data_IF_637872131662
#
_entry.id   IF_637872131662
#
_cell.length_a   1.000
_cell.length_b   1.000
_cell.length_c   1.000
_cell.angle_alpha   90.00
_cell.angle_beta   90.00
_cell.angle_gamma   90.00
#
_symmetry.space_group_name_H-M   'P 1'
#
loop_
_entity.id
_entity.type
_entity.pdbx_description
1 polymer ?
#
# COMPACT_ATOMS: atom_id res chain seq x y z
N UNK A 1 3.95 -29.66 -29.24
CA UNK A 1 2.87 -29.51 -27.54
C UNK A 1 2.90 -29.13 -26.65
N UNK A 2 3.21 -27.74 -26.25
CA UNK A 2 3.85 -26.99 -24.93
C UNK A 2 2.86 -27.45 -24.16
N UNK A 3 3.76 -28.58 -22.73
CA UNK A 3 3.14 -28.52 -21.59
C UNK A 3 3.45 -27.43 -20.76
N UNK A 4 2.59 -26.38 -20.27
CA UNK A 4 2.65 -25.77 -19.22
C UNK A 4 3.02 -26.40 -18.16
N UNK A 5 3.99 -26.20 -16.94
CA UNK A 5 4.02 -26.57 -16.15
C UNK A 5 2.94 -27.00 -14.96
N UNK A 6 2.79 -27.62 -14.37
CA UNK A 6 1.55 -27.44 -13.43
C UNK A 6 1.67 -26.25 -12.36
N UNK A 7 0.73 -25.69 -12.55
CA UNK A 7 0.62 -24.73 -11.14
C UNK A 7 0.43 -25.08 -10.07
N UNK A 8 1.97 -25.07 -8.76
CA UNK A 8 1.54 -25.98 -7.66
C UNK A 8 0.41 -25.42 -6.97
N UNK A 9 -0.60 -25.56 -6.71
CA UNK A 9 -1.27 -25.41 -5.92
C UNK A 9 -1.15 -25.46 -4.31
N UNK A 10 -1.61 -24.36 -3.26
CA UNK A 10 -1.17 -23.81 -1.81
C UNK A 10 -1.54 -25.77 -1.18
N UNK A 11 -2.51 -25.87 -1.63
CA UNK A 11 -2.97 -27.47 -0.90
C UNK A 11 -1.49 -28.68 -1.53
N UNK A 12 -1.46 -28.18 -2.59
CA UNK A 12 0.08 -29.15 -2.84
C UNK A 12 1.28 -29.22 -2.28
N UNK A 13 1.54 -27.23 -2.27
CA UNK A 13 2.88 -27.18 -2.03
C UNK A 13 3.15 -27.09 0.16
N UNK A 14 1.95 -27.05 0.42
CA UNK A 14 1.92 -27.48 2.29
C UNK A 14 1.85 -29.12 1.86
N UNK A 15 0.90 -29.44 1.18
CA UNK A 15 1.27 -31.12 1.20
C UNK A 15 2.94 -31.61 1.16
N UNK A 16 3.47 -31.08 0.27
CA UNK A 16 4.85 -31.01 -0.12
C UNK A 16 5.75 -30.69 1.11
N UNK A 17 5.32 -29.71 1.99
CA UNK A 17 5.84 -29.16 2.95
C UNK A 17 5.62 -30.36 4.16
N UNK A 18 4.43 -30.24 4.21
CA UNK A 18 4.47 -31.21 5.42
C UNK A 18 4.89 -32.91 4.76
N UNK A 19 5.06 -33.51 3.96
CA UNK A 19 6.07 -34.44 3.48
C UNK A 19 7.26 -34.56 3.51
N UNK A 20 7.59 -33.29 3.59
CA UNK A 20 9.22 -33.31 4.12
C UNK A 20 9.41 -33.20 5.64
N UNK A 21 8.60 -33.35 6.70
CA UNK A 21 8.16 -33.14 7.83
C UNK A 21 8.49 -31.85 8.40
N UNK A 22 8.55 -30.59 7.84
CA UNK A 22 7.91 -29.16 8.18
C UNK A 22 6.85 -29.58 9.19
N UNK A 23 7.01 -29.56 10.65
CA UNK A 23 6.00 -28.73 11.53
C UNK A 23 5.09 -27.88 11.12
N UNK A 24 3.56 -27.74 11.66
CA UNK A 24 2.57 -27.00 11.33
C UNK A 24 3.84 -25.17 12.21
N UNK A 25 4.16 -25.54 12.64
CA UNK A 25 4.97 -24.45 13.61
C UNK A 25 5.84 -23.97 12.58
N UNK A 26 6.75 -24.66 12.04
CA UNK A 26 7.81 -23.95 10.63
C UNK A 26 7.08 -23.57 9.32
N UNK A 27 5.38 -23.85 9.14
CA UNK A 27 5.24 -23.05 8.02
C UNK A 27 4.85 -21.60 7.88
N UNK A 28 4.14 -21.20 8.74
CA UNK A 28 4.60 -19.91 8.77
C UNK A 28 5.89 -18.74 8.90
N UNK A 29 6.81 -19.45 9.24
CA UNK A 29 8.23 -18.95 9.44
C UNK A 29 8.92 -19.25 7.96
N UNK A 30 8.32 -20.74 7.19
CA UNK A 30 8.96 -20.42 5.93
C UNK A 30 8.04 -19.42 4.62
N UNK A 31 7.04 -19.56 5.38
CA UNK A 31 6.05 -18.38 4.24
C UNK A 31 6.28 -16.93 4.43
N UNK A 32 6.70 -16.48 5.32
CA UNK A 32 7.28 -15.15 6.08
C UNK A 32 8.78 -15.16 5.50
N UNK A 33 9.41 -16.21 5.24
CA UNK A 33 11.00 -16.03 4.64
C UNK A 33 10.52 -15.81 2.68
N UNK A 34 9.44 -16.13 2.49
CA UNK A 34 8.98 -16.42 1.11
C UNK A 34 8.85 -14.97 0.73
N UNK A 35 7.66 -14.44 1.88
CA UNK A 35 7.39 -13.15 1.43
C UNK A 35 8.54 -12.17 1.58
N UNK A 36 9.23 -12.53 2.53
CA UNK A 36 10.47 -11.44 2.92
C UNK A 36 11.24 -11.32 1.02
N UNK A 37 11.80 -12.49 0.95
CA UNK A 37 12.14 -12.75 -0.31
C UNK A 37 11.89 -12.25 -1.74
N UNK A 38 9.90 -12.28 -1.53
CA UNK A 38 9.36 -11.61 -3.01
C UNK A 38 9.49 -10.05 -3.04
N UNK A 39 9.52 -9.55 -1.82
CA UNK A 39 9.31 -8.32 -1.28
C UNK A 39 11.08 -7.53 -1.60
N UNK A 40 11.94 -8.70 -1.68
CA UNK A 40 13.23 -7.65 -1.67
C UNK A 40 13.13 -7.66 -3.59
N UNK A 41 12.35 -8.68 -4.01
CA UNK A 41 12.01 -8.07 -5.85
C UNK A 41 11.23 -6.94 -6.21
N UNK A 42 10.66 -6.90 -5.25
CA UNK A 42 9.12 -5.60 -6.12
C UNK A 42 10.08 -4.06 -5.92
N UNK A 43 9.77 -2.78 -6.62
CA UNK A 43 10.52 -2.42 -6.84
C UNK A 43 10.06 -1.19 -5.67
N UNK A 44 10.65 -0.72 -4.86
CA UNK A 44 10.84 0.23 -3.90
C UNK A 44 10.13 1.26 -4.06
N UNK A 45 9.27 1.42 -3.19
CA UNK A 45 8.13 2.22 -3.08
C UNK A 45 8.72 3.66 -3.14
N UNK A 46 8.53 5.00 -4.41
CA UNK A 46 9.10 5.78 -4.17
C UNK A 46 9.06 6.97 -2.87
N UNK A 47 8.59 6.62 -1.83
CA UNK A 47 8.12 7.09 -0.12
C UNK A 47 8.50 6.17 0.61
N UNK A 48 9.36 6.61 1.95
CA UNK A 48 9.47 5.77 2.49
C UNK A 48 8.25 6.17 4.31
N UNK A 49 8.18 5.34 5.00
CA UNK A 49 7.54 5.53 6.04
C UNK A 49 8.06 6.04 7.27
N UNK A 50 9.45 5.26 7.49
CA UNK A 50 10.55 6.02 8.48
C UNK A 50 10.26 7.25 9.28
N UNK A 51 9.63 8.18 8.14
CA UNK A 51 9.42 9.58 8.95
C UNK A 51 8.20 9.74 9.92
N UNK A 52 8.48 9.27 11.21
CA UNK A 52 7.48 9.08 11.87
C UNK A 52 7.56 11.04 11.87
N UNK A 53 6.11 11.82 11.89
CA UNK A 53 5.61 13.20 11.87
C UNK A 53 5.93 13.04 13.34
N UNK A 54 7.00 13.06 13.74
CA UNK A 54 6.80 13.14 15.84
C UNK A 54 7.01 14.81 15.73
N UNK A 55 6.00 15.46 16.34
CA UNK A 55 5.76 16.44 16.67
C UNK A 55 6.77 16.83 18.27
N UNK A 56 7.55 17.20 18.06
CA UNK A 56 8.52 17.68 19.20
C UNK A 56 8.15 19.00 20.00
N UNK A 57 7.12 18.58 21.06
CA UNK A 57 6.12 19.47 21.59
C UNK A 57 7.54 20.15 22.54
N UNK A 58 8.79 20.93 22.48
CA UNK A 58 9.50 21.37 23.46
C UNK A 58 9.02 22.76 23.37
N UNK A 59 9.09 23.59 23.98
CA UNK A 59 8.57 24.90 23.99
C UNK A 59 9.68 25.78 24.15
N UNK A 60 9.76 25.81 22.70
CA UNK A 60 11.17 27.03 22.24
C UNK A 60 9.99 28.42 22.81
N UNK A 61 10.41 29.36 23.67
CA UNK A 61 10.12 30.55 24.10
C UNK A 61 11.30 31.10 22.70
N UNK A 62 11.01 31.69 22.08
CA UNK A 62 11.41 32.37 21.04
C UNK A 62 10.54 31.96 19.61
N UNK A 63 9.68 33.18 18.79
CA UNK A 63 8.83 32.66 18.19
C UNK A 63 9.56 32.05 16.91
N UNK A 64 8.97 30.63 16.31
CA UNK A 64 9.51 30.25 15.12
C UNK A 64 8.40 30.58 14.30
N UNK A 65 8.76 31.76 13.00
CA UNK A 65 8.62 32.23 12.33
C UNK A 65 7.74 30.73 11.13
N UNK A 66 6.78 30.47 11.02
CA UNK A 66 6.07 29.39 10.38
C UNK A 66 6.27 29.56 8.95
N UNK A 67 7.23 29.02 8.15
CA UNK A 67 7.85 29.49 7.24
C UNK A 67 6.94 28.42 5.59
N UNK A 68 6.69 27.75 6.44
CA UNK A 68 5.54 26.97 5.33
C UNK A 68 4.24 27.61 5.38
N UNK A 69 3.76 28.13 5.88
CA UNK A 69 2.86 29.43 5.64
C UNK A 69 3.31 30.56 4.46
N UNK A 70 4.58 30.68 4.15
CA UNK A 70 4.75 31.44 3.52
C UNK A 70 5.25 31.01 1.79
N UNK A 71 5.92 29.80 1.85
CA UNK A 71 6.21 28.90 0.20
C UNK A 71 4.84 29.23 -0.47
N UNK A 72 4.47 29.02 -2.07
CA UNK A 72 3.70 29.64 -2.48
C UNK A 72 2.94 27.90 -2.75
N UNK A 73 1.75 27.77 -2.92
CA UNK A 73 1.08 26.13 -3.28
C UNK A 73 1.61 25.16 -4.41
N UNK A 74 2.23 25.66 -5.40
CA UNK A 74 3.27 24.54 -5.92
C UNK A 74 4.27 23.64 -5.16
N UNK A 75 5.41 24.42 -4.45
CA UNK A 75 6.19 23.90 -3.71
C UNK A 75 5.38 23.21 -2.61
N UNK A 76 4.36 23.30 -2.24
CA UNK A 76 3.55 22.85 -0.59
C UNK A 76 2.73 21.67 -1.59
N UNK A 77 2.24 21.71 -2.59
CA UNK A 77 1.88 20.48 -3.54
C UNK A 77 3.15 19.37 -3.61
N UNK A 78 4.26 19.85 -4.30
CA UNK A 78 5.41 19.16 -4.07
C UNK A 78 5.58 17.97 -2.73
N UNK A 79 6.27 18.67 -2.06
CA UNK A 79 5.88 18.64 -0.78
C UNK A 79 5.13 17.33 -0.17
N UNK A 80 3.52 17.40 -0.84
CA UNK A 80 2.20 16.38 -0.02
C UNK A 80 2.70 15.31 -1.56
N UNK A 81 3.14 15.44 -2.50
CA UNK A 81 3.52 14.37 -3.47
C UNK A 81 4.24 13.56 -3.57
N UNK A 82 5.27 13.70 -2.23
CA UNK A 82 6.25 13.05 -1.65
C UNK A 82 6.31 12.13 -0.21
N UNK A 83 4.98 12.78 -0.09
CA UNK A 83 4.92 11.49 0.93
C UNK A 83 3.68 10.62 0.72
N UNK A 84 3.26 9.53 1.90
CA UNK A 84 2.70 8.13 2.09
C UNK A 84 1.30 9.00 1.53
N UNK A 85 0.38 8.56 0.75
CA UNK A 85 -0.93 9.15 1.00
C UNK A 85 -1.66 9.04 2.54
N UNK A 86 -0.93 8.34 3.50
CA UNK A 86 -1.72 8.62 4.78
C UNK A 86 -1.46 9.61 5.68
N UNK A 87 -0.43 10.15 5.20
CA UNK A 87 0.76 11.46 6.16
C UNK A 87 0.28 12.67 4.96
N UNK A 88 0.39 12.49 3.71
CA UNK A 88 -0.58 13.55 2.64
C UNK A 88 -1.79 14.17 3.48
N UNK A 89 -2.59 12.90 3.73
CA UNK A 89 -3.76 13.04 4.48
C UNK A 89 -3.56 13.85 5.36
N UNK A 90 -2.49 13.26 6.74
CA UNK A 90 -2.28 14.20 7.56
C UNK A 90 -2.48 15.49 7.89
N UNK A 91 -1.58 16.18 6.94
CA UNK A 91 -1.14 17.15 5.97
C UNK A 91 -2.37 18.31 6.58
N UNK A 92 -3.57 18.37 5.88
CA UNK A 92 -5.08 18.72 6.21
C UNK A 92 -4.95 19.47 7.81
N UNK A 93 -4.80 18.69 8.80
CA UNK A 93 -4.81 19.30 9.72
C UNK A 93 -3.87 20.87 9.89
N UNK A 94 -2.70 20.92 9.48
CA UNK A 94 -2.08 22.09 9.11
C UNK A 94 -2.56 23.28 9.42
N UNK A 95 -3.27 23.43 8.50
CA UNK A 95 -4.24 24.45 7.64
C UNK A 95 -5.08 23.88 6.83
N UNK A 96 -6.63 25.15 6.43
CA UNK A 96 -6.94 24.95 5.34
C UNK A 96 -6.72 25.01 4.22
N UNK A 97 -5.29 25.46 4.09
CA UNK A 97 -4.89 25.53 2.81
C UNK A 97 -4.05 24.39 2.14
N UNK A 98 -4.13 23.01 2.96
CA UNK A 98 -3.48 22.25 2.77
C UNK A 98 -4.36 21.22 2.48
N UNK A 99 -5.89 21.38 3.07
CA UNK A 99 -7.07 20.08 2.54
C UNK A 99 -7.03 20.14 0.87
N UNK A 100 -7.25 21.15 -0.25
CA UNK A 100 -7.35 21.09 -1.33
C UNK A 100 -6.29 20.96 -1.96
N UNK A 101 -4.92 20.39 -1.60
CA UNK A 101 -3.16 20.41 -1.76
C UNK A 101 -3.33 18.84 -1.68
N UNK A 102 -3.94 17.84 -0.70
CA UNK A 102 -3.33 16.70 -0.43
C UNK A 102 -4.75 16.16 -1.58
N UNK A 103 -5.88 16.44 -1.69
CA UNK A 103 -6.91 15.83 -3.19
C UNK A 103 -6.90 15.90 -4.26
N UNK A 104 -5.29 16.89 -4.76
CA UNK A 104 -5.38 17.06 -5.73
C UNK A 104 -4.09 16.68 -5.92
N UNK A 105 -3.14 16.66 -5.66
CA UNK A 105 -1.64 15.59 -5.64
C UNK A 105 -1.29 14.51 -6.09
N UNK A 106 -0.48 14.47 -6.62
CA UNK A 106 -0.31 12.77 -7.34
C UNK A 106 0.43 11.86 -6.44
N UNK A 107 -0.25 11.20 -5.58
CA UNK A 107 -0.33 10.26 -4.49
C UNK A 107 0.20 9.28 -4.73
N UNK A 108 1.51 8.48 -3.15
CA UNK A 108 1.72 7.47 -3.50
C UNK A 108 0.92 6.36 -2.21
N UNK A 109 0.31 5.79 -2.93
CA UNK A 109 -0.87 4.45 -1.79
C UNK A 109 -0.07 3.32 -1.48
N UNK A 110 1.21 3.00 -0.06
CA UNK A 110 1.57 1.89 -0.07
C UNK A 110 0.56 1.01 1.10
N UNK A 111 0.06 0.07 0.67
CA UNK A 111 -0.99 -0.38 1.93
C UNK A 111 -0.27 -0.74 3.02
N UNK A 112 1.43 -0.82 3.28
CA UNK A 112 2.12 -1.26 4.08
C UNK A 112 2.09 -0.45 5.08
N UNK A 113 2.42 0.69 4.76
CA UNK A 113 2.08 2.16 5.35
C UNK A 113 0.87 2.82 5.84
N UNK A 114 -0.17 2.23 6.04
CA UNK A 114 -1.26 2.40 6.57
C UNK A 114 -1.37 1.84 8.13
N UNK A 115 -0.95 0.24 8.15
CA UNK A 115 -1.01 -0.10 9.09
C UNK A 115 -0.03 0.37 10.50
N UNK A 116 1.32 1.30 10.39
CA UNK A 116 2.39 1.25 11.41
C UNK A 116 1.71 2.34 12.14
N UNK A 117 1.13 2.15 13.20
CA UNK A 117 0.21 3.07 13.76
C UNK A 117 -0.19 2.58 15.08
N UNK A 118 0.56 1.20 15.64
CA UNK A 118 -0.33 0.64 16.61
C UNK A 118 0.95 -0.15 17.57
N UNK A 119 1.63 0.44 18.25
CA UNK A 119 2.65 0.41 18.97
C UNK A 119 2.80 -1.32 19.65
N UNK A 120 2.28 -1.89 19.23
CA UNK A 120 2.08 -3.32 19.97
C UNK A 120 3.01 -4.26 19.46
N UNK A 121 3.75 -5.10 20.16
CA UNK A 121 4.40 -5.99 19.68
C UNK A 121 3.82 -7.56 19.01
N UNK A 122 2.65 -7.23 18.16
CA UNK A 122 1.89 -8.04 17.44
C UNK A 122 2.53 -7.86 16.34
N UNK A 123 3.79 -9.00 15.79
CA UNK A 123 4.19 -9.46 14.75
C UNK A 123 3.75 -8.61 13.40
N UNK A 124 3.90 -7.57 12.80
CA UNK A 124 3.83 -6.49 11.30
C UNK A 124 2.62 -7.51 10.76
N UNK A 125 3.00 -8.99 10.42
CA UNK A 125 2.71 -9.99 9.98
C UNK A 125 0.81 -10.24 10.01
N UNK A 126 0.25 -9.52 11.26
CA UNK A 126 -0.61 -10.16 12.25
C UNK A 126 -1.74 -9.54 11.90
N UNK A 127 -1.85 -8.25 11.88
CA UNK A 127 -2.58 -7.15 11.31
C UNK A 127 -3.57 -7.84 10.48
N UNK A 128 -4.57 -7.67 11.20
CA UNK A 128 -6.33 -8.74 10.25
C UNK A 128 -6.43 -7.86 9.10
N UNK A 129 -6.42 -8.38 7.40
CA UNK A 129 -6.50 -8.03 6.58
C UNK A 129 -7.71 -6.93 6.32
N UNK A 130 -8.62 -7.70 6.95
CA UNK A 130 -10.00 -6.69 6.51
C UNK A 130 -9.29 -5.45 7.03
N UNK A 131 -8.52 -4.77 8.00
CA UNK A 131 -8.25 -3.51 8.18
C UNK A 131 -7.52 -2.51 7.62
N UNK A 132 -6.51 -3.44 6.39
CA UNK A 132 -5.54 -3.01 5.38
C UNK A 132 -7.17 -2.18 4.40
N UNK A 133 -7.50 -3.36 3.78
CA UNK A 133 -8.71 -3.21 2.84
C UNK A 133 -9.41 -2.08 3.03
N UNK A 134 -10.10 -2.18 3.97
CA UNK A 134 -10.77 -1.12 4.72
C UNK A 134 -10.02 0.20 4.64
N UNK A 135 -8.31 0.37 5.21
CA UNK A 135 -7.76 1.80 4.69
C UNK A 135 -8.05 1.83 3.53
N UNK A 136 -7.26 1.23 2.52
CA UNK A 136 -7.09 1.10 1.21
C UNK A 136 -8.18 2.02 0.33
N UNK A 137 -9.38 1.44 1.02
CA UNK A 137 -11.68 1.56 0.13
C UNK A 137 -11.49 3.22 0.41
N UNK A 138 -11.39 3.27 1.69
CA UNK A 138 -11.30 4.90 2.83
C UNK A 138 -10.09 6.08 1.60
N UNK A 139 -9.23 5.38 1.62
CA UNK A 139 -7.72 6.33 0.55
C UNK A 139 -8.77 6.28 -0.70
N UNK A 140 -8.64 5.60 -1.36
CA UNK A 140 -9.11 5.63 -2.61
C UNK A 140 -11.03 6.52 -2.62
N UNK A 141 -11.58 6.62 -1.77
CA UNK A 141 -12.81 7.08 -1.67
C UNK A 141 -12.35 8.60 -1.79
N UNK A 142 -11.85 8.99 -0.06
CA UNK A 142 -10.84 10.23 -0.06
C UNK A 142 -10.43 11.51 -0.90
N UNK A 143 -9.31 10.31 -1.72
CA UNK A 143 -8.75 11.44 -2.76
C UNK A 143 -9.29 11.39 -4.37
N UNK A 144 -9.53 12.29 -4.79
CA UNK A 144 -9.90 12.81 -5.74
C UNK A 144 -9.11 12.96 -7.26
N UNK A 145 -7.38 12.95 -6.89
CA UNK A 145 -6.70 13.29 -7.99
C UNK A 145 -5.91 12.08 -7.97
N UNK A 146 -4.84 12.22 -9.16
CA UNK A 146 -4.25 10.93 -9.37
C UNK A 146 -3.29 9.83 -8.30
N UNK A 147 -3.13 9.33 -8.89
CA UNK A 147 -2.15 8.45 -7.74
C UNK A 147 -0.83 7.83 -8.77
N UNK A 148 0.47 8.21 -8.43
CA UNK A 148 1.82 8.30 -9.05
C UNK A 148 1.94 6.62 -8.93
N UNK A 149 1.55 6.28 -7.85
CA UNK A 149 2.15 5.11 -7.53
C UNK A 149 0.99 4.04 -6.57
N UNK A 150 0.78 3.13 -6.93
CA UNK A 150 -0.23 1.93 -5.72
C UNK A 150 0.68 0.97 -5.82
N UNK A 151 1.02 0.38 -4.42
CA UNK A 151 1.35 -0.98 -3.79
C UNK A 151 0.63 -1.51 -2.74
N UNK A 152 -0.57 -2.78 -3.38
CA UNK A 152 -0.95 -3.24 -2.51
C UNK A 152 -0.56 -4.90 -2.00
N UNK A 153 0.32 -4.97 -1.11
CA UNK A 153 0.99 -6.37 -0.97
C UNK A 153 0.87 -7.26 0.63
N UNK A 154 0.21 -6.08 1.03
CA UNK A 154 -0.88 -6.50 2.61
C UNK A 154 -1.63 -7.04 2.71
N UNK A 155 -2.65 -6.86 1.31
CA UNK A 155 -4.09 -6.92 1.19
C UNK A 155 -4.52 -8.16 1.03
N UNK A 156 -5.17 -8.95 1.77
CA UNK A 156 -5.48 -10.30 1.34
C UNK A 156 -6.84 -9.92 0.48
N UNK A 157 -6.82 -10.13 -0.40
CA UNK A 157 -8.58 -10.12 -1.33
C UNK A 157 -9.13 -11.32 -2.28
N UNK A 158 -8.56 -12.19 -1.19
CA UNK A 158 -9.29 -13.87 -1.71
C UNK A 158 -10.62 -13.85 -1.47
N UNK A 159 -11.34 -12.89 -0.05
CA UNK A 159 -12.77 -13.21 0.03
C UNK A 159 -13.48 -11.89 -0.82
N UNK A 160 -12.98 -10.83 -1.80
CA UNK A 160 -12.98 -9.47 -1.26
C UNK A 160 -12.76 -9.34 -2.99
N UNK A 161 -13.30 -9.97 -3.86
CA UNK A 161 -12.75 -9.50 -5.24
C UNK A 161 -13.83 -8.58 -5.91
N UNK A 162 -15.09 -8.09 -5.49
CA UNK A 162 -15.60 -7.14 -5.81
C UNK A 162 -14.94 -5.97 -5.33
N UNK A 163 -14.03 -5.89 -4.00
CA UNK A 163 -13.55 -4.70 -3.64
C UNK A 163 -12.42 -4.51 -4.06
N UNK A 164 -11.47 -5.17 -4.80
CA UNK A 164 -10.55 -5.17 -5.96
C UNK A 164 -10.89 -4.56 -7.27
N UNK A 165 -12.33 -5.15 -7.90
CA UNK A 165 -12.69 -5.06 -8.95
C UNK A 165 -12.75 -3.41 -8.97
N UNK A 166 -13.49 -2.85 -7.70
CA UNK A 166 -14.12 -1.31 -7.83
C UNK A 166 -12.78 -0.76 -7.46
N UNK A 167 -11.97 -0.93 -6.81
CA UNK A 167 -10.38 -0.52 -6.61
C UNK A 167 -9.62 -0.16 -8.05
N UNK A 168 -9.40 -1.16 -8.98
CA UNK A 168 -9.16 -1.07 -10.07
C UNK A 168 -9.78 -0.29 -11.40
N UNK A 169 -11.53 0.01 -10.88
CA UNK A 169 -11.84 0.92 -11.56
C UNK A 169 -11.48 2.40 -11.35
N UNK A 170 -11.40 2.59 -9.69
CA UNK A 170 -11.21 4.08 -9.51
C UNK A 170 -9.83 4.47 -9.74
N UNK A 171 -8.88 3.16 -9.92
CA UNK A 171 -7.70 3.74 -9.99
C UNK A 171 -7.23 3.72 -11.13
N UNK A 172 -8.45 3.40 -12.28
CA UNK A 172 -8.35 3.70 -13.70
C UNK A 172 -8.93 5.12 -14.08
N UNK A 173 -10.07 5.24 -13.25
CA UNK A 173 -10.67 6.80 -13.13
C UNK A 173 -9.66 8.03 -13.12
N UNK A 174 -8.67 7.80 -11.69
CA UNK A 174 -7.97 8.12 -11.56
C UNK A 174 -6.50 8.69 -11.89
N UNK A 175 -6.16 8.07 -12.70
CA UNK A 175 -4.84 7.56 -13.64
C UNK A 175 -4.34 7.33 -12.31
N UNK A 176 -3.52 5.43 -12.14
CA UNK A 176 -2.42 5.19 -11.58
C UNK A 176 -0.98 4.75 -12.73
N UNK A 177 -0.08 5.85 -12.49
CA UNK A 177 1.19 5.80 -13.47
C UNK A 177 1.72 4.02 -13.30
N UNK A 178 2.19 3.58 -12.09
CA UNK A 178 2.68 2.57 -11.34
C UNK A 178 1.83 1.80 -10.99
N UNK A 179 1.64 0.38 -10.47
CA UNK A 179 0.75 -0.51 -9.97
C UNK A 179 1.71 -1.53 -9.38
N UNK A 180 1.70 -2.26 -8.42
CA UNK A 180 1.98 -3.67 -7.91
C UNK A 180 1.29 -4.15 -7.10
N UNK A 181 0.57 -5.12 -7.12
CA UNK A 181 0.20 -6.00 -6.51
C UNK A 181 0.31 -7.39 -6.22
N UNK A 182 0.35 -7.99 -4.89
CA UNK A 182 0.68 -8.92 -4.60
C UNK A 182 -0.62 -9.90 -3.44
N UNK A 183 -1.31 -10.15 -3.79
CA UNK A 183 -2.27 -11.12 -3.13
C UNK A 183 -1.67 -11.77 -2.47
N UNK A 184 -2.59 -11.89 -0.82
CA UNK A 184 -2.41 -12.39 0.52
C UNK A 184 -3.20 -13.61 0.56
N UNK A 185 -3.36 -14.52 1.63
CA UNK A 185 -1.99 -15.39 1.28
C UNK A 185 -1.90 -16.53 -0.10
N UNK A 186 -0.91 -16.80 0.18
CA UNK A 186 -0.59 -18.12 -1.41
C UNK A 186 -1.66 -19.26 -1.78
N UNK A 187 -2.49 -19.50 -1.92
CA UNK A 187 -1.83 -19.75 -3.91
C UNK A 187 -2.38 -18.90 -4.63
N UNK A 188 -2.07 -18.97 -5.80
CA UNK A 188 -2.30 -18.51 -6.87
C UNK A 188 -3.25 -18.20 -8.36
N UNK A 189 -4.37 -18.61 -7.41
CA UNK A 189 -5.54 -18.94 -8.73
C UNK A 189 -6.14 -17.75 -8.61
N UNK A 190 -5.95 -16.62 -7.92
CA UNK A 190 -6.65 -15.46 -7.67
C UNK A 190 -7.01 -14.97 -9.46
N UNK A 191 -8.17 -14.88 -9.62
CA UNK A 191 -8.91 -14.49 -11.54
C UNK A 191 -8.48 -13.19 -11.07
N UNK A 192 -7.28 -12.14 -11.40
CA UNK A 192 -7.20 -10.92 -11.39
C UNK A 192 -8.42 -10.39 -12.36
N UNK A 193 -9.54 -9.56 -11.49
CA UNK A 193 -10.56 -8.51 -12.52
C UNK A 193 -10.12 -7.89 -13.58
N UNK A 194 -11.00 -8.39 -15.01
CA UNK A 194 -10.18 -7.58 -16.16
C UNK A 194 -10.42 -6.47 -16.27
N UNK A 195 -11.24 -5.52 -14.93
CA UNK A 195 -11.01 -4.25 -14.96
C UNK A 195 -9.08 -3.93 -14.65
N UNK A 196 -8.46 -4.98 -14.45
CA UNK A 196 -6.87 -4.49 -14.18
C UNK A 196 -6.61 -3.61 -15.94
N UNK A 197 -7.10 -4.18 -17.07
CA UNK A 197 -7.23 -4.17 -18.34
C UNK A 197 -7.31 -2.50 -18.52
N UNK A 198 -8.36 -1.95 -17.44
CA UNK A 198 -8.88 -0.79 -17.35
C UNK A 198 -7.94 0.22 -16.80
N UNK A 199 -6.82 0.16 -16.47
CA UNK A 199 -5.52 1.04 -16.35
C UNK A 199 -4.91 2.06 -17.13
N UNK A 200 -5.28 2.59 -18.17
CA UNK A 200 -5.06 2.99 -18.94
C UNK A 200 -3.61 4.00 -18.94
N UNK A 201 -3.29 3.96 -18.17
CA UNK A 201 -2.35 5.34 -17.46
C UNK A 201 -1.11 5.01 -16.84
N UNK A 202 -1.49 3.18 -16.92
CA UNK A 202 0.12 2.70 -15.83
C UNK A 202 1.42 2.70 -17.30
N UNK A 203 2.44 2.93 -16.57
CA UNK A 203 3.78 3.28 -17.41
C UNK A 203 4.13 1.78 -16.93
N UNK A 204 4.31 1.30 -15.60
CA UNK A 204 4.72 0.53 -14.95
C UNK A 204 3.61 -0.61 -13.95
N UNK A 205 3.79 -1.91 -14.67
CA UNK A 205 2.91 -2.90 -13.69
C UNK A 205 3.59 -3.83 -13.24
#
# INVERSE_FOLDING_TARGET
MDRQPPLITMETMLHQMASHGMGAEMVNPTLDLMYDLLYNFLPCPPVSAASFLSADSSPTGGGSEDRLSALPDAILRNVVSRLPAKDAARTAVLSSRWRPLWRSAPLALVDAHLLQSAGGEDSPHHAGSGSVAAAVSRVLEAHRGPFRCVNLTRSSMGANRAELALWLDLLAVKGVEEFVFVNRPWPLDFPLPTTIFSLASVKRL
#
